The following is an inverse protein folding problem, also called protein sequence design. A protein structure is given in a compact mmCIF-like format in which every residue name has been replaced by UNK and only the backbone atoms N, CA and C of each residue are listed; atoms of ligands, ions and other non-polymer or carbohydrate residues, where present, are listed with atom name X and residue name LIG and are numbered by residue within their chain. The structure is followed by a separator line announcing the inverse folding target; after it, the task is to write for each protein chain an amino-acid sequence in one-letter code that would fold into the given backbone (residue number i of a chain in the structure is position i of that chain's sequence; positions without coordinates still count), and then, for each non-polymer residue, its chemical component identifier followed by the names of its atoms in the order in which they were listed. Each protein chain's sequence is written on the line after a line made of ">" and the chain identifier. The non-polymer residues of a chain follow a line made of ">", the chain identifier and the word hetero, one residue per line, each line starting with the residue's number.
data_IF_752890189580
#
_entry.id   IF_752890189580
#
_cell.length_a   1.000
_cell.length_b   1.000
_cell.length_c   1.000
_cell.angle_alpha   90.00
_cell.angle_beta   90.00
_cell.angle_gamma   90.00
#
_symmetry.space_group_name_H-M   'P 1'
#
loop_
_entity.id
_entity.type
_entity.pdbx_description
1 polymer ?
#
# COMPACT_ATOMS: atom_id res chain seq x y z
N UNK A 1 -27.32 -14.81 23.03
CA UNK A 1 -27.00 -15.63 22.34
C UNK A 1 -25.92 -14.57 21.03
N UNK A 2 -26.55 -13.59 20.70
CA UNK A 2 -26.51 -13.15 19.44
C UNK A 2 -25.42 -11.63 19.43
N UNK A 3 -24.90 -11.33 20.88
CA UNK A 3 -23.55 -10.25 20.54
C UNK A 3 -22.74 -10.75 20.49
N UNK A 4 -22.01 -11.84 20.05
CA UNK A 4 -20.67 -12.16 19.89
C UNK A 4 -20.25 -12.21 18.42
N UNK A 5 -21.67 -12.53 17.87
CA UNK A 5 -21.68 -12.34 15.95
C UNK A 5 -21.60 -10.98 16.06
N UNK A 6 -22.05 -10.14 16.41
CA UNK A 6 -22.05 -8.92 16.02
C UNK A 6 -21.45 -8.00 16.31
N UNK A 7 -20.36 -8.37 17.45
CA UNK A 7 -19.39 -8.01 17.79
C UNK A 7 -17.99 -8.51 16.94
N UNK A 8 -17.91 -9.74 16.42
CA UNK A 8 -16.97 -10.14 15.66
C UNK A 8 -17.04 -9.47 14.48
N UNK A 9 -18.32 -9.18 13.50
CA UNK A 9 -18.45 -8.65 12.30
C UNK A 9 -18.34 -7.28 12.21
N UNK A 10 -18.58 -6.13 13.51
CA UNK A 10 -17.72 -5.17 14.23
C UNK A 10 -16.07 -4.98 13.52
N UNK A 11 -15.52 -6.03 14.46
CA UNK A 11 -14.02 -5.92 14.36
C UNK A 11 -13.67 -6.09 12.68
N UNK A 12 -14.39 -7.41 12.19
CA UNK A 12 -13.89 -7.80 11.16
C UNK A 12 -13.95 -6.47 10.11
N UNK A 13 -15.12 -5.77 10.22
CA UNK A 13 -15.30 -4.32 9.61
C UNK A 13 -13.99 -3.12 9.74
N UNK A 14 -13.94 -3.18 10.99
CA UNK A 14 -12.94 -2.02 11.71
C UNK A 14 -11.29 -2.69 10.41
N UNK A 15 -11.13 -3.85 10.85
CA UNK A 15 -9.71 -4.42 10.39
C UNK A 15 -9.40 -3.90 8.32
N UNK A 16 -10.98 -4.61 8.16
CA UNK A 16 -10.68 -4.29 6.69
C UNK A 16 -10.60 -2.86 6.24
N UNK A 17 -11.23 -2.05 6.68
CA UNK A 17 -11.24 -0.21 6.59
C UNK A 17 -9.33 -0.23 6.99
N UNK A 18 -9.04 -0.38 7.91
CA UNK A 18 -7.81 -0.55 8.50
C UNK A 18 -6.67 -0.63 7.27
N UNK A 19 -6.92 -1.94 6.89
CA UNK A 19 -5.90 -2.78 5.44
C UNK A 19 -6.15 -1.87 4.45
N UNK A 20 -7.35 -1.42 4.33
CA UNK A 20 -7.50 -0.29 3.05
C UNK A 20 -7.01 0.97 3.42
N UNK A 21 -6.92 1.42 4.43
CA UNK A 21 -6.32 2.59 4.45
C UNK A 21 -4.94 2.65 4.42
N UNK A 22 -4.22 1.61 4.97
CA UNK A 22 -2.52 1.21 4.94
C UNK A 22 -2.67 1.10 3.53
N UNK A 23 -3.18 0.30 3.02
CA UNK A 23 -2.38 -0.35 1.18
C UNK A 23 -2.65 1.51 0.19
N UNK A 24 -4.16 1.64 0.48
CA UNK A 24 -3.78 3.55 -0.05
C UNK A 24 -2.90 4.05 0.12
N UNK A 25 -2.15 4.12 1.54
CA UNK A 25 -1.52 4.91 2.40
C UNK A 25 0.51 4.49 1.71
N UNK A 26 0.09 3.26 1.02
CA UNK A 26 1.23 2.30 0.51
C UNK A 26 1.18 2.89 -0.81
N UNK A 27 0.74 2.80 -1.40
CA UNK A 27 0.87 3.70 -2.84
C UNK A 27 1.05 5.00 -3.16
N UNK A 28 0.38 6.04 -1.91
CA UNK A 28 0.39 7.19 -2.37
C UNK A 28 1.71 7.52 -1.50
N UNK A 29 2.68 6.90 -0.59
CA UNK A 29 4.21 6.79 -0.19
C UNK A 29 4.49 6.53 -1.35
N UNK A 30 4.77 5.66 -2.08
CA UNK A 30 5.51 4.97 -3.22
C UNK A 30 5.72 6.28 -4.30
N UNK A 31 4.52 6.83 -4.75
CA UNK A 31 4.16 8.00 -5.71
C UNK A 31 4.88 9.18 -4.99
N UNK A 32 4.59 9.38 -3.52
CA UNK A 32 5.46 10.80 -3.35
C UNK A 32 6.72 10.73 -3.00
N UNK A 33 7.51 9.51 -2.52
CA UNK A 33 9.03 8.77 -2.25
C UNK A 33 9.56 8.98 -3.90
N UNK A 34 8.37 8.48 -4.65
CA UNK A 34 9.06 8.00 -6.48
C UNK A 34 9.20 9.41 -7.13
N UNK A 35 9.10 10.68 -6.42
CA UNK A 35 9.02 11.86 -6.98
C UNK A 35 10.47 12.51 -7.11
N UNK A 36 11.35 12.47 -5.87
CA UNK A 36 12.42 12.39 -5.32
C UNK A 36 13.57 11.68 -5.59
N UNK A 37 13.34 10.02 -5.22
CA UNK A 37 14.20 9.24 -5.20
C UNK A 37 14.70 8.44 -6.50
N UNK A 38 13.49 8.37 -7.55
CA UNK A 38 13.49 7.47 -8.69
C UNK A 38 13.90 8.34 -9.62
N UNK A 39 14.69 7.60 -10.89
CA UNK A 39 14.71 8.28 -11.89
C UNK A 39 13.43 8.48 -13.13
N UNK A 40 12.67 7.25 -12.81
CA UNK A 40 11.72 6.48 -13.52
C UNK A 40 10.38 7.27 -12.97
N UNK A 41 9.38 7.31 -13.58
CA UNK A 41 8.14 7.85 -13.57
C UNK A 41 7.56 7.32 -12.33
N UNK A 42 7.00 8.65 -11.62
CA UNK A 42 6.33 8.20 -10.18
C UNK A 42 5.07 6.93 -10.17
N UNK A 43 4.46 7.36 -11.26
CA UNK A 43 2.77 6.90 -12.16
C UNK A 43 3.04 5.10 -11.95
N UNK A 44 4.65 5.05 -12.46
CA UNK A 44 4.76 3.70 -12.75
C UNK A 44 5.12 2.55 -11.41
N UNK A 45 5.78 3.14 -10.55
CA UNK A 45 5.75 2.63 -9.47
C UNK A 45 4.54 2.59 -8.96
N UNK A 46 3.68 3.50 -8.72
CA UNK A 46 2.38 3.53 -8.15
C UNK A 46 1.44 2.54 -8.22
N UNK A 47 1.75 2.12 -9.92
CA UNK A 47 0.96 1.41 -10.67
C UNK A 47 1.78 -0.12 -10.53
N UNK A 48 2.44 0.01 -10.42
CA UNK A 48 3.44 -1.46 -10.09
C UNK A 48 2.92 -1.77 -8.80
N UNK A 49 2.67 -0.96 -7.82
CA UNK A 49 1.93 -1.14 -6.09
C UNK A 49 0.86 -1.84 -5.96
N UNK A 50 0.18 -1.15 -6.87
CA UNK A 50 -1.38 -1.51 -7.05
C UNK A 50 -1.66 -2.49 -7.52
N UNK A 51 -1.02 -3.24 -8.80
CA UNK A 51 -1.12 -4.37 -8.81
C UNK A 51 -0.74 -5.76 -8.47
N UNK A 52 0.19 -5.49 -8.03
CA UNK A 52 1.61 -6.07 -7.44
C UNK A 52 2.01 -5.63 -6.06
N UNK A 53 1.30 -5.30 -4.95
CA UNK A 53 1.54 -5.29 -3.45
C UNK A 53 3.37 -5.60 -2.70
N UNK A 54 3.27 -6.69 -2.48
CA UNK A 54 4.68 -7.03 -1.84
C UNK A 54 5.79 -6.81 -2.93
N UNK A 55 5.57 -7.60 -4.34
CA UNK A 55 6.30 -7.99 -5.33
C UNK A 55 7.03 -6.00 -5.77
N UNK A 56 5.74 -5.58 -5.89
CA UNK A 56 6.15 -4.26 -6.34
C UNK A 56 6.43 -3.06 -5.08
N UNK A 57 6.53 -3.50 -3.89
CA UNK A 57 7.24 -2.79 -3.04
C UNK A 57 9.03 -3.29 -2.98
N UNK A 58 8.91 -4.84 -3.09
CA UNK A 58 10.75 -5.29 -3.28
C UNK A 58 10.49 -4.55 -4.57
N UNK A 59 10.55 -4.51 -5.64
CA UNK A 59 11.02 -4.08 -6.76
C UNK A 59 11.07 -2.53 -6.58
N UNK A 60 10.32 -1.89 -6.17
CA UNK A 60 10.77 -0.20 -5.88
C UNK A 60 11.92 0.22 -4.93
N UNK A 61 12.11 -0.68 -4.16
CA UNK A 61 13.24 -0.93 -2.96
C UNK A 61 14.43 -0.83 -3.51
N UNK A 62 14.59 -2.14 -4.39
CA UNK A 62 15.75 -2.26 -5.13
C UNK A 62 16.07 -1.74 -6.32
N UNK A 63 15.01 -1.06 -7.22
CA UNK A 63 15.36 -0.63 -8.36
C UNK A 63 14.41 0.70 -8.82
N UNK A 64 13.79 0.85 -8.24
CA UNK A 64 12.79 2.11 -8.36
C UNK A 64 13.73 3.37 -7.20
N UNK A 65 14.03 3.05 -6.30
CA UNK A 65 14.76 3.73 -5.31
C UNK A 65 16.71 4.15 -5.15
N UNK A 66 16.73 4.69 -6.50
CA UNK A 66 18.06 4.71 -7.26
C UNK A 66 18.72 6.06 -6.98
N UNK A 67 18.02 7.13 -6.76
CA UNK A 67 18.66 8.20 -6.61
C UNK A 67 18.92 9.09 -4.89
N UNK A 68 19.18 8.14 -4.12
CA UNK A 68 19.48 8.59 -2.61
C UNK A 68 20.23 9.88 -2.84
#
# INVERSE_FOLDING_TARGET
>A
MALVPLAAAGIGALFGLAMLVLYIGIIVWVYSDAQTNSPHSPVLWALVVFFAPFLGLILYWLLGRTQA
#
